data_IF_738799646948
#
_entry.id   IF_738799646948
#
_cell.length_a   1.000
_cell.length_b   1.000
_cell.length_c   1.000
_cell.angle_alpha   90.00
_cell.angle_beta   90.00
_cell.angle_gamma   90.00
#
_symmetry.space_group_name_H-M   'P 1'
#
loop_
_entity.id
_entity.type
_entity.pdbx_description
1 polymer ?
#
# COMPACT_ATOMS: atom_id res chain seq x y z
N UNK A 1 -14.39 -6.47 -1.80
CA UNK A 1 -14.16 -7.34 -0.77
C UNK A 1 -14.57 -6.87 0.59
N UNK A 2 -15.61 -6.53 0.95
CA UNK A 2 -16.44 -5.98 1.74
C UNK A 2 -15.63 -6.41 3.74
N UNK A 3 -15.22 -7.74 3.46
CA UNK A 3 -14.84 -8.40 4.33
C UNK A 3 -13.20 -7.48 5.31
N UNK A 4 -12.74 -6.92 4.09
CA UNK A 4 -11.41 -6.64 4.43
C UNK A 4 -11.36 -5.11 5.16
N UNK A 5 -12.90 -4.35 4.41
CA UNK A 5 -12.81 -2.58 4.80
C UNK A 5 -12.79 -2.06 6.20
N UNK A 6 -11.87 -1.36 6.16
CA UNK A 6 -11.71 -1.20 7.78
C UNK A 6 -10.56 -1.74 8.43
N UNK A 7 -10.20 -2.92 8.20
CA UNK A 7 -9.19 -3.40 9.05
C UNK A 7 -7.73 -3.14 9.08
N UNK A 8 -6.94 -3.40 9.49
CA UNK A 8 -5.33 -3.97 9.61
C UNK A 8 -5.15 -4.78 9.29
N UNK A 9 -3.98 -4.89 8.85
CA UNK A 9 -3.31 -6.04 8.66
C UNK A 9 -2.18 -6.69 8.42
N UNK A 10 -1.43 -7.44 10.09
CA UNK A 10 -0.13 -7.15 10.98
C UNK A 10 0.68 -8.94 10.44
N UNK A 11 -0.29 -9.70 10.47
CA UNK A 11 -0.17 -11.43 10.20
C UNK A 11 -0.85 -11.63 9.01
N UNK A 12 -0.28 -12.73 8.87
CA UNK A 12 -0.89 -13.31 7.43
C UNK A 12 -1.77 -14.30 8.33
N UNK A 13 -1.76 -14.42 9.58
CA UNK A 13 -3.22 -15.07 10.39
C UNK A 13 -4.08 -13.65 10.62
N UNK A 14 -4.34 -13.02 10.29
CA UNK A 14 -5.24 -12.41 10.40
C UNK A 14 -6.14 -12.24 9.00
N UNK A 15 -5.94 -13.09 8.10
CA UNK A 15 -6.87 -13.64 6.86
C UNK A 15 -6.86 -14.88 6.95
N UNK A 16 -8.43 -15.01 6.76
CA UNK A 16 -9.01 -16.61 6.16
C UNK A 16 -8.24 -16.93 4.94
N UNK A 17 -8.53 -18.48 4.65
CA UNK A 17 -8.39 -18.88 3.43
C UNK A 17 -8.84 -18.27 2.58
N UNK A 18 -10.76 -18.17 2.25
CA UNK A 18 -11.52 -17.56 1.68
C UNK A 18 -10.69 -16.43 0.82
N UNK A 19 -9.99 -15.40 2.19
CA UNK A 19 -9.80 -14.14 1.89
C UNK A 19 -8.42 -13.94 1.47
N UNK A 20 -7.80 -14.98 0.98
CA UNK A 20 -6.46 -15.40 0.86
C UNK A 20 -6.62 -15.12 -1.14
N UNK A 21 -7.59 -16.39 -1.05
CA UNK A 21 -7.74 -16.53 -2.34
C UNK A 21 -8.13 -15.74 -3.19
N UNK A 22 -9.19 -14.70 -2.34
CA UNK A 22 -9.54 -13.73 -2.88
C UNK A 22 -8.39 -12.46 -3.26
N UNK A 23 -7.57 -11.96 -2.61
CA UNK A 23 -6.77 -11.44 -2.26
C UNK A 23 -5.56 -11.55 -3.80
N UNK A 24 -5.66 -12.93 -3.99
CA UNK A 24 -4.76 -13.07 -5.38
C UNK A 24 -5.43 -13.17 -6.58
N UNK A 25 -6.73 -13.76 -6.66
CA UNK A 25 -7.62 -13.53 -7.64
C UNK A 25 -8.25 -12.04 -7.80
N UNK A 26 -7.81 -11.03 -7.01
CA UNK A 26 -7.83 -9.48 -7.18
C UNK A 26 -6.50 -9.36 -7.83
N UNK A 27 -5.39 -9.31 -7.42
CA UNK A 27 -4.19 -8.75 -7.56
C UNK A 27 -4.04 -9.34 -9.10
N UNK A 28 -4.25 -10.55 -9.76
CA UNK A 28 -4.28 -11.07 -11.14
C UNK A 28 -5.38 -9.92 -12.17
N UNK A 29 -6.28 -9.54 -11.67
CA UNK A 29 -7.14 -8.97 -12.02
C UNK A 29 -6.68 -7.36 -12.39
N UNK A 30 -5.81 -7.04 -11.42
CA UNK A 30 -4.92 -6.03 -11.10
C UNK A 30 -3.98 -5.91 -12.40
N UNK A 31 -3.27 -7.18 -12.30
CA UNK A 31 -2.43 -6.93 -13.33
C UNK A 31 -2.65 -6.89 -14.33
N UNK A 32 -3.55 -7.58 -15.01
CA UNK A 32 -4.60 -7.99 -16.25
C UNK A 32 -4.69 -6.50 -16.76
N UNK A 33 -5.05 -5.54 -15.88
CA UNK A 33 -5.85 -4.40 -16.22
C UNK A 33 -4.72 -3.14 -16.43
N UNK A 34 -3.59 -3.61 -15.93
CA UNK A 34 -2.28 -2.47 -16.15
C UNK A 34 -1.36 -3.52 -17.19
N UNK A 35 -1.75 -4.54 -17.87
CA UNK A 35 -0.97 -4.68 -19.28
C UNK A 35 -0.09 -5.42 -18.70
N UNK A 36 -0.14 -6.04 -17.34
CA UNK A 36 0.94 -6.81 -17.18
C UNK A 36 0.98 -8.06 -17.79
N UNK A 37 2.01 -8.58 -18.61
CA UNK A 37 2.64 -9.22 -19.23
C UNK A 37 2.68 -9.06 -20.91
N UNK A 38 1.78 -7.88 -21.50
CA UNK A 38 1.62 -8.00 -22.77
C UNK A 38 1.81 -6.27 -23.07
N UNK A 39 2.13 -5.80 -21.89
CA UNK A 39 1.78 -4.07 -21.80
C UNK A 39 1.22 -3.33 -22.52
N UNK A 40 0.06 -3.74 -22.99
CA UNK A 40 -1.01 -2.90 -23.64
C UNK A 40 -1.79 -2.01 -22.52
N UNK A 41 -1.57 -2.14 -21.11
CA UNK A 41 -2.42 -1.52 -20.19
C UNK A 41 -2.44 0.07 -20.38
N UNK A 42 -3.47 0.44 -19.76
CA UNK A 42 -3.67 2.31 -19.58
C UNK A 42 -2.23 2.14 -18.46
N UNK A 43 -1.49 4.06 -18.90
CA UNK A 43 -0.33 4.05 -18.44
C UNK A 43 -0.86 5.11 -17.15
N UNK A 44 -2.20 5.40 -17.16
CA UNK A 44 -2.94 6.07 -16.10
C UNK A 44 -3.40 5.69 -15.25
N UNK A 45 -3.21 6.24 -13.86
CA UNK A 45 -4.50 5.77 -12.59
C UNK A 45 -5.49 5.20 -13.38
N UNK A 46 -5.94 3.86 -12.31
CA UNK A 46 -6.90 3.52 -12.64
C UNK A 46 -8.34 4.70 -12.52
N UNK A 47 -8.86 5.25 -11.29
CA UNK A 47 -9.74 6.66 -11.68
C UNK A 47 -9.35 7.32 -9.84
N UNK A 48 -9.78 8.41 -10.17
CA UNK A 48 -9.15 9.48 -9.32
C UNK A 48 -9.57 8.66 -7.53
N UNK A 49 -8.94 8.81 -6.75
CA UNK A 49 -9.13 8.31 -5.48
C UNK A 49 -8.58 9.39 -4.38
N UNK A 50 -9.95 9.45 -3.69
CA UNK A 50 -9.84 10.64 -2.82
C UNK A 50 -9.36 10.29 -1.69
N UNK A 51 -8.37 9.26 -1.52
CA UNK A 51 -7.34 8.85 -0.17
C UNK A 51 -5.95 9.31 -0.17
N UNK A 52 -5.11 9.05 0.79
CA UNK A 52 -4.02 9.63 0.73
C UNK A 52 -3.20 8.40 1.68
N UNK A 53 -2.30 7.29 1.16
CA UNK A 53 -1.65 6.76 1.81
C UNK A 53 -0.26 7.35 2.93
N UNK A 54 0.05 7.30 4.22
CA UNK A 54 1.14 7.29 4.68
C UNK A 54 1.95 6.56 4.56
N UNK A 55 3.31 6.53 3.98
CA UNK A 55 4.41 5.51 4.03
C UNK A 55 5.24 6.19 4.85
N UNK A 56 5.73 5.34 6.72
CA UNK A 56 6.18 5.34 7.42
C UNK A 56 7.19 4.07 7.63
N UNK A 57 8.50 4.57 7.09
CA UNK A 57 9.43 3.25 7.20
C UNK A 57 10.78 3.86 8.06
N UNK A 58 10.52 3.67 9.20
CA UNK A 58 11.25 3.57 10.49
C UNK A 58 12.57 2.71 10.02
N UNK A 59 12.79 1.59 9.40
CA UNK A 59 14.48 1.02 8.63
C UNK A 59 14.70 1.47 7.09
N UNK A 60 15.68 1.58 6.68
CA UNK A 60 15.62 1.72 5.24
C UNK A 60 14.96 0.22 4.88
N UNK A 61 13.69 0.51 3.71
CA UNK A 61 13.16 -0.66 3.03
C UNK A 61 13.05 -0.22 1.22
N UNK A 62 13.58 -0.01 0.28
CA UNK A 62 13.02 0.85 -0.83
C UNK A 62 12.36 -0.02 -1.54
N UNK A 63 12.75 -1.42 -1.64
CA UNK A 63 11.62 -2.11 -2.42
C UNK A 63 10.29 -2.23 -2.11
N UNK A 64 9.99 -2.66 -0.38
CA UNK A 64 8.67 -2.38 -0.15
C UNK A 64 8.23 -1.13 -0.23
N UNK A 65 8.98 0.45 0.39
CA UNK A 65 8.12 1.49 0.02
C UNK A 65 7.71 1.42 -1.42
N UNK A 66 8.26 1.78 -2.31
CA UNK A 66 8.52 1.69 -3.58
C UNK A 66 7.20 1.12 -4.10
N UNK A 67 7.15 -0.10 -3.93
CA UNK A 67 5.98 -0.86 -4.12
C UNK A 67 4.64 -0.30 -3.95
N UNK A 68 4.53 -0.15 -2.39
CA UNK A 68 2.95 0.66 -1.88
C UNK A 68 2.91 1.66 -2.59
N UNK A 69 3.58 2.75 -1.87
CA UNK A 69 3.71 4.23 -3.25
C UNK A 69 2.91 3.59 -4.48
N UNK A 70 4.18 3.26 -5.72
CA UNK A 70 3.55 3.28 -6.80
C UNK A 70 2.04 2.16 -6.99
N UNK A 71 2.02 1.77 -5.83
CA UNK A 71 0.33 0.73 -5.64
C UNK A 71 -0.45 2.24 -5.79
N UNK A 72 -0.20 2.92 -4.60
CA UNK A 72 -1.64 3.64 -4.43
C UNK A 72 -1.19 4.73 -5.35
N UNK A 73 -0.47 5.35 -6.23
CA UNK A 73 -0.35 6.36 -7.37
C UNK A 73 -1.04 5.96 -8.25
N UNK A 74 -0.89 3.98 -8.35
CA UNK A 74 -1.76 3.71 -9.84
C UNK A 74 -3.17 3.54 -9.32
N UNK A 75 -3.91 3.48 -8.37
CA UNK A 75 -4.94 3.25 -8.18
C UNK A 75 -5.52 4.79 -8.20
N UNK A 76 -4.89 5.74 -7.95
CA UNK A 76 -5.27 7.18 -8.11
C UNK A 76 -5.25 8.27 -7.03
N UNK A 77 -4.51 7.70 -6.01
CA UNK A 77 -4.85 8.13 -4.57
C UNK A 77 -3.41 8.86 -4.44
N UNK A 78 -3.15 9.53 -3.39
CA UNK A 78 -1.45 10.09 -3.11
C UNK A 78 -0.89 9.29 -2.14
N UNK A 79 0.41 9.94 -1.60
CA UNK A 79 1.21 9.68 -1.21
C UNK A 79 1.72 10.31 -0.01
N UNK A 80 1.89 10.26 0.87
CA UNK A 80 3.09 11.62 1.91
C UNK A 80 3.90 10.35 2.81
N UNK A 81 4.69 10.81 4.05
CA UNK A 81 5.55 10.17 4.62
C UNK A 81 6.59 10.54 5.11
N UNK A 82 8.09 9.38 5.34
CA UNK A 82 8.85 9.42 5.29
C UNK A 82 9.75 7.97 5.19
N UNK A 83 11.18 8.11 4.86
CA UNK A 83 11.56 7.07 3.88
C UNK A 83 12.91 6.79 5.32
N UNK A 84 13.09 7.47 6.14
CA UNK A 84 14.05 7.22 7.23
C UNK A 84 13.40 7.86 8.53
N UNK A 85 13.90 7.12 9.75
CA UNK A 85 13.32 7.35 10.96
C UNK A 85 13.65 9.25 11.59
N UNK A 86 15.05 9.60 10.88
CA UNK A 86 15.93 10.45 11.15
C UNK A 86 15.45 11.59 10.89
N UNK A 87 14.54 11.64 9.88
CA UNK A 87 13.72 12.52 9.05
C UNK A 87 12.29 12.66 9.95
N UNK A 88 11.90 12.24 10.85
CA UNK A 88 10.71 12.02 11.62
C UNK A 88 10.81 13.00 13.14
N UNK A 89 9.58 12.98 13.76
CA UNK A 89 9.61 13.32 15.24
C UNK A 89 10.08 12.01 16.06
N UNK A 90 9.39 10.97 15.35
CA UNK A 90 10.39 9.35 16.72
C UNK A 90 11.97 9.92 16.67
N UNK A 91 12.23 10.37 16.02
CA UNK A 91 14.27 10.57 15.95
C UNK A 91 14.64 11.69 17.41
N UNK A 92 13.48 12.15 17.57
CA UNK A 92 13.10 13.37 18.93
C UNK A 92 12.94 12.47 20.19
N UNK A 93 12.52 11.44 20.29
CA UNK A 93 11.77 10.70 21.01
C UNK A 93 10.46 10.90 21.28
N UNK A 94 9.65 11.40 20.06
CA UNK A 94 8.41 11.02 20.50
C UNK A 94 7.75 9.46 20.16
N UNK A 95 6.97 9.25 20.97
CA UNK A 95 6.61 7.60 21.37
C UNK A 95 5.69 7.57 19.96
N UNK A 96 5.80 6.06 19.75
CA UNK A 96 5.32 5.24 18.56
C UNK A 96 3.13 5.62 18.59
N UNK A 97 3.32 5.33 19.66
CA UNK A 97 1.46 5.89 19.82
C UNK A 97 1.35 7.88 19.45
N UNK A 98 2.14 8.28 19.69
CA UNK A 98 1.67 9.99 19.27
C UNK A 98 1.79 10.24 17.67
N UNK A 99 2.39 9.18 17.23
CA UNK A 99 2.88 9.44 15.72
C UNK A 99 1.86 8.87 15.03
N UNK A 100 0.66 7.80 14.98
CA UNK A 100 -0.29 7.01 14.82
C UNK A 100 -1.55 6.80 15.27
#
# INVERSE_FOLDING_TARGET
MPSLTGRSLVSTDDLSGDEIVGLLKLSQRMAEAIGFGDGKGPRAPMAPLDRILAAMFYEPSTRTRLSFEAAMLRLGGQVTGFAQSTSSSAAKGESLADSV
#
